data_IF_758546164030
#
_entry.id   IF_758546164030
#
_cell.length_a   1.000
_cell.length_b   1.000
_cell.length_c   1.000
_cell.angle_alpha   90.00
_cell.angle_beta   90.00
_cell.angle_gamma   90.00
#
_symmetry.space_group_name_H-M   'P 1'
#
loop_
_entity.id
_entity.type
_entity.pdbx_description
1 polymer ?
#
# COMPACT_ATOMS: atom_id res chain seq x y z
N UNK A 1 12.79 -35.14 -14.07
CA UNK A 1 13.02 -34.20 -15.60
C UNK A 1 13.46 -35.24 -16.71
N UNK A 2 12.18 -35.49 -17.28
CA UNK A 2 11.71 -35.95 -18.19
C UNK A 2 11.89 -35.16 -19.40
N UNK A 3 12.93 -35.13 -20.33
CA UNK A 3 13.24 -34.64 -21.60
C UNK A 3 11.99 -35.35 -22.64
N UNK A 4 10.88 -34.66 -23.15
CA UNK A 4 10.27 -34.76 -24.08
C UNK A 4 11.13 -34.55 -25.43
N UNK A 5 12.13 -35.39 -26.15
CA UNK A 5 12.98 -35.49 -27.53
C UNK A 5 11.70 -35.85 -28.10
N UNK A 6 10.96 -34.63 -29.54
CA UNK A 6 10.80 -34.30 -30.28
C UNK A 6 11.31 -35.11 -31.37
N UNK A 7 11.90 -36.04 -31.86
CA UNK A 7 12.62 -36.90 -32.99
C UNK A 7 11.45 -35.89 -34.20
N UNK A 8 11.80 -34.66 -35.01
CA UNK A 8 11.43 -34.27 -36.18
C UNK A 8 12.09 -34.92 -37.67
N UNK A 9 11.35 -35.99 -37.81
CA UNK A 9 11.57 -36.72 -39.25
C UNK A 9 10.42 -36.03 -39.89
N UNK A 10 10.77 -35.31 -41.65
CA UNK A 10 9.98 -35.67 -42.94
C UNK A 10 9.29 -34.26 -43.52
N UNK A 11 9.91 -33.82 -43.93
CA UNK A 11 9.67 -32.89 -45.09
C UNK A 11 8.48 -31.63 -44.92
N UNK A 12 9.05 -30.87 -45.10
CA UNK A 12 8.77 -28.92 -44.92
C UNK A 12 7.73 -28.51 -45.80
N UNK A 13 6.76 -27.97 -45.31
CA UNK A 13 5.90 -26.73 -45.94
C UNK A 13 4.55 -26.58 -44.94
N UNK A 14 4.14 -27.55 -44.79
CA UNK A 14 2.48 -27.79 -43.93
C UNK A 14 2.71 -28.35 -42.39
N UNK A 15 3.63 -29.06 -42.24
CA UNK A 15 3.84 -29.67 -40.44
C UNK A 15 4.30 -29.08 -39.86
N UNK A 16 4.76 -27.93 -39.77
CA UNK A 16 5.55 -27.28 -38.79
C UNK A 16 4.27 -25.99 -38.22
N UNK A 17 3.55 -26.12 -38.44
CA UNK A 17 2.19 -24.90 -37.94
C UNK A 17 1.43 -25.59 -36.29
N UNK A 18 1.37 -27.22 -37.03
CA UNK A 18 0.43 -28.33 -36.20
C UNK A 18 1.41 -28.44 -35.31
N UNK A 19 2.34 -28.72 -35.21
CA UNK A 19 3.34 -29.78 -34.00
C UNK A 19 3.48 -28.36 -33.51
N UNK A 20 3.68 -27.25 -33.70
CA UNK A 20 4.00 -26.04 -32.65
C UNK A 20 2.45 -26.00 -31.85
N UNK A 21 1.71 -25.97 -32.62
CA UNK A 21 0.44 -25.63 -32.10
C UNK A 21 -0.28 -27.35 -30.72
N UNK A 22 -0.05 -27.79 -31.40
CA UNK A 22 0.45 -29.37 -30.39
C UNK A 22 0.73 -29.26 -29.15
N UNK A 23 2.03 -28.79 -29.36
CA UNK A 23 3.27 -28.58 -28.08
C UNK A 23 2.79 -27.68 -27.26
N UNK A 24 2.11 -26.36 -28.33
CA UNK A 24 1.80 -25.36 -26.76
C UNK A 24 0.45 -25.58 -25.94
N UNK A 25 -0.36 -26.70 -26.71
CA UNK A 25 -1.57 -27.28 -26.03
C UNK A 25 -1.13 -28.15 -24.93
N UNK A 26 0.20 -28.64 -24.94
CA UNK A 26 0.06 -29.89 -24.20
C UNK A 26 0.78 -29.48 -23.21
N UNK A 27 1.64 -28.07 -23.17
CA UNK A 27 2.12 -27.49 -21.94
C UNK A 27 1.37 -26.36 -21.05
N UNK A 28 0.21 -26.07 -22.24
CA UNK A 28 -0.28 -25.13 -21.37
C UNK A 28 -2.08 -25.76 -21.08
N UNK A 29 -2.21 -26.94 -21.11
CA UNK A 29 -3.04 -27.36 -20.79
C UNK A 29 -3.45 -27.60 -19.21
N UNK A 30 -4.76 -28.48 -18.32
CA UNK A 30 -4.97 -28.37 -17.58
C UNK A 30 -3.46 -29.39 -16.22
N UNK A 31 -3.54 -30.57 -17.71
CA UNK A 31 -2.68 -31.66 -17.20
C UNK A 31 -1.66 -31.22 -16.99
N UNK A 32 -0.77 -29.84 -17.31
CA UNK A 32 0.31 -29.86 -17.28
C UNK A 32 0.60 -29.25 -15.92
N UNK A 33 -0.48 -28.68 -15.16
CA UNK A 33 -0.49 -27.60 -14.21
C UNK A 33 0.27 -28.97 -13.28
N UNK A 34 0.92 -28.25 -12.05
CA UNK A 34 1.61 -28.79 -11.24
C UNK A 34 1.07 -29.30 -9.52
N UNK A 35 1.53 -30.37 -8.88
CA UNK A 35 0.94 -30.14 -7.44
C UNK A 35 0.64 -28.75 -6.96
N UNK A 36 -0.20 -28.53 -5.89
CA UNK A 36 -0.48 -27.62 -5.21
C UNK A 36 1.21 -27.99 -4.06
N UNK A 37 1.81 -27.00 -3.75
CA UNK A 37 2.42 -26.53 -2.53
C UNK A 37 2.17 -25.84 -1.65
N UNK A 38 2.42 -26.52 -0.01
CA UNK A 38 2.36 -25.87 1.27
C UNK A 38 2.86 -23.95 1.14
N UNK A 39 1.91 -23.21 1.38
CA UNK A 39 2.91 -21.91 1.68
C UNK A 39 3.74 -21.78 2.91
N UNK A 40 4.79 -21.14 2.00
CA UNK A 40 6.05 -21.01 3.24
C UNK A 40 5.91 -20.41 4.39
N UNK A 41 6.24 -20.11 5.69
CA UNK A 41 6.09 -19.69 6.68
C UNK A 41 6.14 -18.41 6.83
N UNK A 42 7.13 -17.68 6.02
CA UNK A 42 7.41 -16.10 5.95
C UNK A 42 6.26 -15.66 4.56
N UNK A 43 5.67 -16.06 3.93
CA UNK A 43 4.34 -15.63 3.64
C UNK A 43 3.44 -15.97 4.05
N UNK A 44 3.42 -16.67 5.18
CA UNK A 44 1.67 -16.88 5.83
C UNK A 44 1.50 -15.40 6.49
N UNK A 45 -0.20 -14.93 6.62
CA UNK A 45 -0.34 -13.86 7.33
C UNK A 45 -0.04 -14.30 9.00
N UNK A 46 0.00 -13.08 9.84
CA UNK A 46 -0.18 -13.54 11.36
C UNK A 46 -1.38 -13.73 11.54
N UNK A 47 -1.88 -13.94 12.58
CA UNK A 47 -3.58 -14.29 13.64
C UNK A 47 -3.80 -12.55 13.45
N UNK A 48 -5.26 -11.93 13.15
CA UNK A 48 -5.28 -10.83 13.92
C UNK A 48 -5.59 -11.20 15.16
N UNK A 49 -5.03 -9.99 16.24
CA UNK A 49 -4.78 -10.13 17.80
C UNK A 49 -5.70 -9.18 18.28
N UNK A 50 -6.22 -8.22 17.91
CA UNK A 50 -7.09 -7.27 18.37
C UNK A 50 -8.21 -7.08 18.18
N UNK A 51 -9.02 -6.92 19.48
CA UNK A 51 -10.50 -6.85 19.54
C UNK A 51 -11.66 -5.74 18.44
N UNK A 52 -11.83 -6.38 17.67
CA UNK A 52 -12.80 -5.09 16.27
C UNK A 52 -13.42 -3.82 17.04
N UNK A 53 -14.27 -4.27 18.41
CA UNK A 53 -14.68 -2.85 18.96
C UNK A 53 -14.08 -2.12 19.33
N UNK A 54 -13.06 -2.16 19.92
CA UNK A 54 -11.42 -1.24 20.27
C UNK A 54 -10.52 -0.80 19.27
N UNK A 55 -10.54 -1.23 17.96
CA UNK A 55 -9.47 -0.85 16.93
C UNK A 55 -9.83 0.30 16.11
N UNK A 56 -8.61 0.98 16.18
CA UNK A 56 -8.27 2.39 15.66
C UNK A 56 -8.55 2.36 14.04
N UNK A 57 -8.08 1.31 13.33
CA UNK A 57 -8.55 1.12 11.67
C UNK A 57 -10.00 1.06 11.99
N UNK A 58 -10.63 0.23 12.77
CA UNK A 58 -12.34 -0.11 12.33
C UNK A 58 -12.56 1.56 12.52
N UNK A 59 -12.56 2.34 13.75
CA UNK A 59 -13.16 3.41 13.98
C UNK A 59 -12.45 4.68 12.62
N UNK A 60 -11.33 3.97 12.32
CA UNK A 60 -10.74 5.51 10.65
C UNK A 60 -11.74 5.03 9.49
N UNK A 61 -12.30 3.63 9.57
CA UNK A 61 -13.33 3.01 8.25
C UNK A 61 -14.66 3.98 8.66
N UNK A 62 -15.05 4.21 9.81
CA UNK A 62 -16.17 4.66 10.04
C UNK A 62 -16.29 6.21 10.83
N UNK A 63 -15.13 6.96 10.24
CA UNK A 63 -15.01 7.88 10.81
C UNK A 63 -16.37 9.52 10.11
N UNK A 64 -16.26 8.65 8.30
CA UNK A 64 -17.28 10.00 7.97
C UNK A 64 -18.93 9.41 7.66
N UNK A 65 -19.40 8.77 9.05
CA UNK A 65 -20.75 8.19 9.00
C UNK A 65 -21.31 9.26 9.59
N UNK A 66 -22.53 9.45 9.43
CA UNK A 66 -23.56 10.58 9.82
C UNK A 66 -23.25 10.91 11.25
N UNK A 67 -23.70 12.39 11.69
CA UNK A 67 -23.89 12.45 13.20
C UNK A 67 -24.85 11.56 13.86
N UNK A 68 -24.30 11.12 14.61
CA UNK A 68 -24.84 10.40 15.41
C UNK A 68 -24.68 9.18 15.67
N UNK A 69 -23.93 8.48 14.23
CA UNK A 69 -23.41 6.87 14.51
C UNK A 69 -22.37 7.02 15.02
N UNK A 70 -22.53 5.60 15.27
CA UNK A 70 -21.01 5.22 15.54
C UNK A 70 -19.93 5.01 15.13
N UNK A 71 -18.57 4.89 15.72
CA UNK A 71 -18.01 5.15 14.38
C UNK A 71 -17.02 3.62 14.39
N UNK A 72 -17.26 3.02 15.56
CA UNK A 72 -16.70 1.55 14.92
C UNK A 72 -18.07 0.80 14.68
N UNK A 73 -19.40 0.62 14.68
CA UNK A 73 -20.60 0.25 14.18
C UNK A 73 -20.46 0.65 12.52
N UNK A 74 -20.26 1.85 12.52
CA UNK A 74 -20.04 2.24 10.66
C UNK A 74 -18.75 1.48 10.01
N UNK A 75 -17.84 1.70 10.93
CA UNK A 75 -16.15 1.43 10.16
C UNK A 75 -16.79 -0.45 9.97
N UNK A 76 -17.20 -1.22 11.19
CA UNK A 76 -17.52 -2.90 10.87
C UNK A 76 -18.60 -2.73 9.66
N UNK A 77 -19.27 -2.17 9.36
CA UNK A 77 -20.00 -2.42 8.21
C UNK A 77 -19.83 -1.79 7.00
N UNK A 78 -18.53 -0.88 7.26
CA UNK A 78 -17.63 -0.31 6.11
C UNK A 78 -16.86 -1.51 5.23
N UNK A 79 -16.43 -2.39 5.95
CA UNK A 79 -15.23 -3.23 5.72
C UNK A 79 -16.13 -4.87 5.37
N UNK A 80 -17.74 -4.52 5.70
CA UNK A 80 -18.12 -6.18 5.29
C UNK A 80 -18.70 -5.69 3.98
N UNK A 81 -19.10 -4.91 4.32
CA UNK A 81 -20.67 -4.47 2.77
C UNK A 81 -19.48 -3.51 1.66
N UNK A 82 -18.44 -3.61 1.94
CA UNK A 82 -18.08 -2.21 1.85
C UNK A 82 -18.35 -0.91 1.70
N UNK A 83 -17.48 0.75 1.72
CA UNK A 83 -17.65 1.35 2.57
C UNK A 83 -19.25 1.79 1.14
N UNK A 84 -20.21 2.27 2.04
CA UNK A 84 -21.37 2.66 1.70
C UNK A 84 -21.27 4.14 1.17
N UNK A 85 -21.49 4.13 -0.32
CA UNK A 85 -22.49 5.49 -0.54
C UNK A 85 -23.17 6.19 -0.73
N UNK A 86 -23.54 6.60 0.62
CA UNK A 86 -24.90 6.94 1.34
C UNK A 86 -25.20 8.54 1.13
N UNK A 87 -26.23 9.32 1.07
CA UNK A 87 -25.99 10.31 1.53
C UNK A 87 -26.33 10.68 2.68
N UNK A 88 -25.70 11.67 3.06
CA UNK A 88 -25.20 12.27 4.53
C UNK A 88 -23.54 11.50 5.40
N UNK A 89 -22.84 10.97 4.58
CA UNK A 89 -21.75 11.01 4.66
C UNK A 89 -21.13 12.76 5.16
N UNK A 90 -20.64 12.69 6.43
CA UNK A 90 -19.57 13.68 6.66
C UNK A 90 -18.52 13.99 5.28
N UNK A 91 -18.19 14.78 5.17
CA UNK A 91 -17.02 14.99 4.04
C UNK A 91 -15.78 16.29 4.69
N UNK A 92 -14.20 15.93 4.50
CA UNK A 92 -13.71 16.91 5.24
C UNK A 92 -13.32 18.42 3.91
N UNK A 93 -13.00 19.03 4.22
CA UNK A 93 -13.12 20.10 3.40
C UNK A 93 -12.12 19.92 2.34
N UNK A 94 -13.08 20.89 0.76
CA UNK A 94 -11.58 20.43 -0.31
C UNK A 94 -10.97 21.70 0.30
N UNK A 95 -11.08 22.68 0.41
CA UNK A 95 -10.15 24.24 0.31
C UNK A 95 -8.98 23.90 0.24
N UNK A 96 -7.93 24.48 -0.91
CA UNK A 96 -6.68 24.65 -1.11
C UNK A 96 -5.37 24.22 0.60
N UNK A 97 -6.15 25.64 1.44
CA UNK A 97 -5.20 25.20 2.76
C UNK A 97 -5.57 23.85 3.26
N UNK A 98 -6.64 23.16 3.20
CA UNK A 98 -6.81 21.53 3.78
C UNK A 98 -6.34 20.76 2.70
N UNK A 99 -6.15 20.70 1.80
CA UNK A 99 -5.85 19.54 0.51
C UNK A 99 -3.91 19.90 0.57
N UNK A 100 -3.65 20.86 0.89
CA UNK A 100 -2.04 21.22 1.46
C UNK A 100 -1.22 20.16 1.35
N UNK A 101 -0.02 19.53 1.05
CA UNK A 101 0.72 18.46 1.11
C UNK A 101 1.80 18.97 1.99
N UNK A 102 2.26 18.79 2.79
CA UNK A 102 3.47 18.94 3.74
C UNK A 102 5.07 18.27 3.09
N UNK A 103 5.83 19.27 3.15
CA UNK A 103 6.77 18.49 2.29
C UNK A 103 6.44 19.13 0.44
N UNK A 104 5.67 19.66 -0.06
CA UNK A 104 5.36 20.53 -0.90
C UNK A 104 4.87 21.75 -1.23
N UNK A 105 3.70 21.90 -0.15
CA UNK A 105 3.08 23.09 -0.39
C UNK A 105 3.20 24.10 0.41
N UNK A 106 4.47 23.93 1.45
CA UNK A 106 4.49 24.62 3.13
C UNK A 106 3.66 24.85 3.80
N UNK A 107 2.65 23.69 3.63
CA UNK A 107 1.23 24.07 4.46
C UNK A 107 1.42 24.73 6.00
N UNK A 108 2.16 25.19 6.56
CA UNK A 108 2.24 25.58 8.03
C UNK A 108 2.42 27.28 7.82
N UNK A 109 3.25 27.61 6.46
CA UNK A 109 3.14 29.12 6.01
C UNK A 109 1.69 29.15 5.08
N UNK A 110 1.42 28.98 4.64
CA UNK A 110 -0.25 28.86 4.25
C UNK A 110 -1.23 29.41 5.17
N UNK A 111 -1.44 28.04 5.95
CA UNK A 111 -2.39 28.70 7.43
C UNK A 111 -1.95 29.90 8.06
N UNK A 112 -0.83 29.98 8.19
CA UNK A 112 -0.36 31.24 9.18
C UNK A 112 -0.93 32.12 8.60
N UNK A 113 -0.57 32.04 7.29
CA UNK A 113 -0.69 33.22 6.93
C UNK A 113 -2.45 33.62 6.06
N UNK A 114 -3.12 32.33 6.20
CA UNK A 114 -5.02 33.16 6.57
C UNK A 114 -5.33 32.15 7.93
N UNK A 115 -5.61 32.68 8.97
CA UNK A 115 -5.53 31.86 9.95
C UNK A 115 -6.96 32.42 10.43
N UNK A 116 -7.88 33.25 10.07
CA UNK A 116 -9.60 32.83 9.92
C UNK A 116 -10.09 32.07 9.50
N UNK A 117 -9.36 32.00 7.64
CA UNK A 117 -10.18 31.02 6.84
C UNK A 117 -9.73 29.35 7.43
N UNK A 118 -8.28 28.86 8.03
CA UNK A 118 -8.03 27.91 8.29
C UNK A 118 -8.86 27.51 10.01
N UNK A 119 -9.50 28.95 10.54
CA UNK A 119 -10.10 28.44 11.73
C UNK A 119 -11.60 28.34 11.42
N UNK A 120 -11.83 28.57 10.28
CA UNK A 120 -13.51 27.92 9.75
C UNK A 120 -13.65 27.00 8.73
N UNK A 121 -12.24 26.65 8.67
CA UNK A 121 -12.13 24.89 8.18
C UNK A 121 -12.25 23.74 9.30
N UNK A 122 -11.21 24.27 10.89
CA UNK A 122 -11.46 23.54 11.15
C UNK A 122 -12.82 23.25 12.30
N UNK A 123 -13.47 24.64 12.42
CA UNK A 123 -15.15 24.77 12.84
C UNK A 123 -15.67 23.78 12.01
N UNK A 124 -15.95 23.97 10.80
CA UNK A 124 -16.58 23.13 9.57
C UNK A 124 -16.22 21.81 9.76
N UNK A 125 -14.91 21.26 9.85
CA UNK A 125 -15.11 19.93 10.26
C UNK A 125 -14.66 19.34 11.73
N UNK A 126 -14.85 20.37 12.66
CA UNK A 126 -15.18 19.88 14.23
C UNK A 126 -15.50 18.51 14.88
N UNK A 127 -16.82 18.00 14.26
CA UNK A 127 -17.17 16.25 13.94
C UNK A 127 -16.38 15.45 13.72
N UNK A 128 -15.50 16.16 12.45
CA UNK A 128 -14.46 14.47 12.12
C UNK A 128 -12.94 14.85 13.20
N UNK A 129 -12.92 16.05 13.74
CA UNK A 129 -11.84 16.33 14.36
C UNK A 129 -12.21 15.40 15.41
N UNK A 130 -13.06 15.66 16.71
CA UNK A 130 -13.27 14.78 17.25
C UNK A 130 -13.49 14.03 17.04
N UNK A 131 -13.85 12.92 15.89
CA UNK A 131 -14.07 11.36 15.75
C UNK A 131 -12.39 11.23 15.38
N UNK A 132 -11.12 11.70 14.82
CA UNK A 132 -9.88 11.77 14.89
C UNK A 132 -9.26 11.43 16.29
N UNK A 133 -9.40 12.18 17.49
CA UNK A 133 -9.18 11.71 18.24
C UNK A 133 -9.89 10.46 19.26
N UNK A 134 -10.98 10.33 18.72
CA UNK A 134 -11.22 8.60 19.28
C UNK A 134 -10.41 7.32 18.69
N UNK A 135 -9.99 8.01 17.27
CA UNK A 135 -9.00 7.19 16.70
C UNK A 135 -7.77 6.84 17.34
N UNK A 136 -7.08 7.96 17.90
CA UNK A 136 -5.91 8.35 18.51
C UNK A 136 -5.58 7.64 19.78
N UNK A 137 -6.68 7.65 20.43
CA UNK A 137 -7.00 7.49 21.90
C UNK A 137 -7.43 6.00 21.82
N UNK A 138 -7.77 5.11 20.94
CA UNK A 138 -8.23 3.78 20.77
C UNK A 138 -7.15 2.60 21.66
N UNK A 139 -7.64 1.75 21.70
CA UNK A 139 -6.32 0.85 22.44
C UNK A 139 -5.26 0.41 21.69
N UNK A 140 -5.81 0.13 20.28
CA UNK A 140 -4.67 -0.18 19.50
C UNK A 140 -5.06 0.10 18.18
N UNK A 141 -4.12 -0.42 17.20
CA UNK A 141 -4.36 -0.15 15.47
C UNK A 141 -3.91 -1.01 14.92
N UNK A 142 -4.99 -2.36 14.27
CA UNK A 142 -4.35 -2.88 13.48
C UNK A 142 -5.30 -3.45 12.36
N UNK A 143 -4.66 -3.18 11.20
CA UNK A 143 -5.39 -3.12 9.84
C UNK A 143 -6.02 -4.65 9.65
N UNK A 144 -7.55 -4.82 9.99
CA UNK A 144 -8.05 -6.02 9.51
C UNK A 144 -8.28 -6.15 7.82
N UNK A 145 -7.36 -7.02 7.44
CA UNK A 145 -7.65 -7.37 5.89
C UNK A 145 -8.93 -8.08 5.50
N UNK A 146 -9.40 -7.26 4.10
CA UNK A 146 -10.62 -7.48 3.91
C UNK A 146 -10.80 -9.56 3.57
N UNK A 147 -11.56 -9.85 4.30
CA UNK A 147 -12.23 -11.30 3.91
C UNK A 147 -13.41 -11.24 3.08
N UNK A 148 -12.97 -12.47 1.93
CA UNK A 148 -13.74 -12.09 1.17
C UNK A 148 -15.34 -13.14 1.74
N UNK A 149 -16.39 -12.82 1.50
CA UNK A 149 -17.77 -13.38 1.93
C UNK A 149 -17.48 -14.05 0.80
N UNK A 150 -17.75 -15.55 1.33
CA UNK A 150 -17.77 -17.11 0.33
C UNK A 150 -19.18 -16.18 -0.81
N UNK A 151 -19.01 -16.39 -2.12
CA UNK A 151 -19.79 -16.28 -2.67
C UNK A 151 -20.74 -17.64 -3.15
N UNK A 152 -22.19 -17.38 -2.48
CA UNK A 152 -23.17 -18.97 -2.93
C UNK A 152 -22.37 -19.23 -4.23
N UNK A 153 -23.00 -21.16 -4.35
CA UNK A 153 -22.81 -21.26 -5.75
C UNK A 153 -23.27 -20.99 -6.56
N UNK A 154 -22.91 -20.14 -7.86
CA UNK A 154 -23.32 -19.66 -8.88
C UNK A 154 -23.37 -17.77 -8.91
N UNK A 155 -22.42 -17.31 -8.07
CA UNK A 155 -22.72 -16.00 -8.08
C UNK A 155 -22.01 -15.17 -9.63
N UNK A 156 -23.07 -14.34 -9.90
CA UNK A 156 -22.59 -13.34 -11.57
C UNK A 156 -21.86 -12.40 -11.56
N UNK A 157 -20.56 -12.84 -10.59
CA UNK A 157 -19.42 -11.68 -10.16
C UNK A 157 -18.28 -13.13 -9.61
N UNK A 158 -17.69 -13.29 -10.86
CA UNK A 158 -16.48 -13.89 -11.35
C UNK A 158 -15.08 -12.75 -10.35
N UNK A 159 -15.91 -12.06 -10.38
CA UNK A 159 -14.66 -10.61 -9.87
C UNK A 159 -15.08 -9.85 -8.32
N UNK A 160 -15.74 -11.03 -7.50
CA UNK A 160 -15.86 -10.14 -5.99
C UNK A 160 -14.98 -9.56 -5.36
N UNK A 161 -14.65 -8.34 -5.69
CA UNK A 161 -13.62 -7.21 -5.82
C UNK A 161 -13.77 -7.41 -3.87
N UNK A 162 -12.21 -7.32 -3.47
CA UNK A 162 -12.04 -7.43 -1.93
C UNK A 162 -12.43 -6.31 -1.68
N UNK A 163 -13.10 -5.67 -0.56
CA UNK A 163 -13.52 -4.13 -0.47
C UNK A 163 -11.84 -3.37 0.41
N UNK A 164 -11.70 -2.35 -0.53
CA UNK A 164 -10.71 -1.82 -0.12
C UNK A 164 -11.01 -0.79 0.97
N UNK A 165 -9.91 -0.85 1.96
CA UNK A 165 -10.29 0.25 2.89
C UNK A 165 -10.09 1.00 2.74
N UNK A 166 -10.49 2.17 3.24
CA UNK A 166 -10.57 3.87 2.85
C UNK A 166 -9.17 4.50 3.96
N UNK A 167 -8.48 4.56 3.53
CA UNK A 167 -7.11 5.55 4.37
C UNK A 167 -6.88 6.74 4.30
N UNK A 168 -7.74 7.81 3.24
CA UNK A 168 -8.21 9.44 3.28
C UNK A 168 -8.08 9.62 4.42
N UNK A 169 -9.15 9.18 5.52
CA UNK A 169 -9.55 9.77 6.55
C UNK A 169 -8.02 9.59 7.53
N UNK A 170 -6.87 9.04 7.34
CA UNK A 170 -5.75 8.77 8.18
C UNK A 170 -5.23 10.27 7.66
N UNK A 171 -4.93 10.60 6.77
CA UNK A 171 -4.04 11.96 6.31
C UNK A 171 -4.98 12.68 6.36
N UNK A 172 -6.00 13.26 6.76
CA UNK A 172 -7.01 13.82 6.96
C UNK A 172 -7.00 14.26 8.50
N UNK A 173 -6.96 13.10 9.54
CA UNK A 173 -6.71 13.67 11.06
C UNK A 173 -5.38 13.68 11.16
N UNK A 174 -4.45 13.62 10.52
CA UNK A 174 -3.05 14.24 11.11
C UNK A 174 -2.80 15.52 10.53
N UNK A 175 -3.43 16.18 9.37
CA UNK A 175 -3.83 17.17 8.68
C UNK A 175 -4.69 17.89 9.93
N UNK A 176 -6.04 17.56 10.51
CA UNK A 176 -6.33 18.09 11.36
C UNK A 176 -5.60 19.09 12.78
N UNK A 177 -4.91 17.70 13.45
CA UNK A 177 -3.65 18.06 14.48
C UNK A 177 -2.98 18.87 13.95
N UNK A 178 -2.18 18.89 12.84
CA UNK A 178 -1.29 20.23 12.36
C UNK A 178 -2.05 21.28 12.21
N UNK A 179 -2.97 21.31 11.80
CA UNK A 179 -3.53 22.99 11.45
C UNK A 179 -4.61 23.49 13.13
N UNK A 180 -4.56 22.25 14.12
CA UNK A 180 -4.99 23.00 15.10
C UNK A 180 -3.59 23.30 16.07
N UNK A 181 -2.52 22.61 15.50
CA UNK A 181 -1.11 23.00 16.19
C UNK A 181 -0.47 24.35 15.60
N UNK A 182 -1.27 24.40 14.51
CA UNK A 182 -0.04 25.46 13.85
C UNK A 182 -1.46 26.89 14.35
N UNK A 183 -2.30 26.73 14.55
CA UNK A 183 -3.34 28.16 14.94
C UNK A 183 -3.68 28.17 16.05
N UNK A 184 -2.84 27.49 17.41
CA UNK A 184 -2.78 27.17 18.41
C UNK A 184 -2.01 28.64 19.24
N UNK A 185 -2.87 29.42 20.66
CA UNK A 185 -2.46 30.29 20.88
C UNK A 185 -1.40 30.15 22.02
N UNK A 186 -1.33 28.83 22.31
CA UNK A 186 -0.37 28.33 23.53
C UNK A 186 0.27 27.50 22.93
N UNK A 187 2.09 27.57 23.00
CA UNK A 187 2.58 26.50 22.74
C UNK A 187 2.71 25.16 23.58
N UNK A 188 2.01 24.77 24.51
CA UNK A 188 1.58 23.72 24.72
C UNK A 188 0.38 22.82 24.18
N UNK A 189 -0.98 23.56 23.73
CA UNK A 189 -1.83 23.36 23.33
C UNK A 189 -0.78 22.94 21.67
N UNK A 190 -0.30 23.50 21.07
CA UNK A 190 0.36 23.15 19.66
C UNK A 190 1.11 21.89 19.77
N UNK A 191 1.69 21.84 20.54
CA UNK A 191 2.35 20.23 21.41
C UNK A 191 2.32 19.43 21.32
N UNK A 192 0.86 19.55 21.81
CA UNK A 192 -0.49 18.34 22.19
C UNK A 192 -0.47 18.00 21.00
N UNK A 193 -1.12 18.86 19.92
CA UNK A 193 -1.85 18.47 18.93
C UNK A 193 -0.89 18.06 18.02
N UNK A 194 0.82 18.22 18.21
CA UNK A 194 1.39 17.58 17.44
C UNK A 194 1.64 16.35 17.85
N UNK A 195 1.91 15.93 19.24
CA UNK A 195 1.94 14.58 19.57
C UNK A 195 0.80 13.67 19.33
N UNK A 196 -0.86 14.11 19.17
CA UNK A 196 -1.82 13.35 18.75
C UNK A 196 -1.08 13.00 17.25
N UNK A 197 -1.24 13.64 16.65
CA UNK A 197 -0.61 13.58 14.93
C UNK A 197 0.10 12.25 15.08
N UNK A 198 1.12 12.55 15.80
CA UNK A 198 2.47 11.65 15.92
C UNK A 198 2.34 10.04 15.91
N UNK A 199 1.73 10.33 17.58
CA UNK A 199 1.24 9.03 18.19
C UNK A 199 0.24 8.48 16.81
N UNK A 200 -0.66 8.55 16.13
CA UNK A 200 -1.75 8.50 15.34
C UNK A 200 -1.09 7.80 13.98
N UNK A 201 -0.09 8.48 13.61
CA UNK A 201 0.41 7.85 12.61
C UNK A 201 1.44 7.17 12.80
N UNK A 202 2.01 6.89 13.94
CA UNK A 202 3.38 6.12 14.04
C UNK A 202 2.29 4.69 14.36
N UNK A 203 1.32 4.80 15.04
CA UNK A 203 0.59 3.62 15.63
C UNK A 203 -0.55 2.70 14.10
N UNK A 204 -0.67 3.89 13.42
CA UNK A 204 -1.11 3.94 11.95
C UNK A 204 -0.07 2.58 11.25
N UNK A 205 0.83 3.36 10.95
CA UNK A 205 1.93 2.53 10.67
C UNK A 205 2.60 0.83 11.04
N UNK A 206 2.73 1.55 12.27
CA UNK A 206 3.04 -0.32 13.42
C UNK A 206 1.82 -1.29 13.26
N UNK A 207 0.84 -0.89 12.77
CA UNK A 207 -0.81 -1.72 12.78
C UNK A 207 -0.63 -2.38 11.40
N UNK A 208 0.03 -1.24 10.51
CA UNK A 208 -0.66 -1.37 8.55
C UNK A 208 -0.17 -2.77 8.39
N UNK A 209 -1.17 -3.50 7.28
CA UNK A 209 -0.66 -5.09 7.63
C UNK A 209 -0.64 -5.25 5.95
N UNK A 210 -1.13 -4.16 4.76
CA UNK A 210 -0.78 -4.16 3.72
C UNK A 210 0.11 -3.03 3.27
N UNK A 211 0.31 -3.45 1.80
CA UNK A 211 0.99 -2.30 1.72
C UNK A 211 0.65 -1.07 1.44
N UNK A 212 -0.81 -0.80 1.01
CA UNK A 212 -1.67 0.51 1.13
C UNK A 212 -1.68 0.99 2.44
N UNK A 213 -2.09 -0.19 3.09
CA UNK A 213 -1.97 0.90 4.72
C UNK A 213 -0.52 1.30 5.38
N UNK A 214 0.11 0.34 5.20
CA UNK A 214 2.33 0.78 5.13
C UNK A 214 2.36 1.79 4.63
N UNK A 215 2.18 2.22 3.53
CA UNK A 215 2.68 3.52 2.65
C UNK A 215 1.22 4.68 3.37
N UNK A 216 0.28 4.57 3.50
CA UNK A 216 -0.30 5.46 3.75
C UNK A 216 0.24 6.13 4.98
N UNK A 217 0.29 4.87 6.13
CA UNK A 217 1.09 5.30 7.49
C UNK A 217 2.62 5.99 7.21
N UNK A 218 3.22 5.46 6.36
CA UNK A 218 4.57 5.90 6.15
C UNK A 218 4.22 7.59 5.80
N UNK A 219 3.09 8.08 4.94
CA UNK A 219 3.05 9.39 4.35
C UNK A 219 2.54 10.29 5.78
N UNK A 220 1.55 9.69 6.43
CA UNK A 220 1.14 10.15 7.58
C UNK A 220 2.37 10.73 8.48
N UNK A 221 3.17 9.90 9.49
CA UNK A 221 4.39 10.00 9.87
C UNK A 221 4.95 11.25 9.16
N UNK A 222 5.83 10.94 7.57
CA UNK A 222 6.24 11.53 7.43
C UNK A 222 5.39 13.46 7.63
N UNK A 223 4.60 13.24 7.13
CA UNK A 223 3.29 14.38 7.29
C UNK A 223 3.47 15.26 8.95
N UNK A 224 3.43 14.32 9.64
CA UNK A 224 3.51 14.80 10.92
C UNK A 224 4.93 15.23 11.51
N UNK A 225 6.17 15.27 10.98
CA UNK A 225 7.65 15.51 11.28
C UNK A 225 7.85 16.51 10.41
N UNK A 226 7.10 16.52 8.96
CA UNK A 226 7.54 17.83 8.47
C UNK A 226 6.57 18.74 9.08
N UNK A 227 5.60 18.62 9.06
CA UNK A 227 4.40 19.75 10.12
C UNK A 227 5.40 20.54 11.17
N UNK A 228 5.71 19.62 12.58
CA UNK A 228 6.44 20.01 13.98
C UNK A 228 7.78 20.82 13.53
N UNK A 229 8.83 20.06 12.09
CA UNK A 229 9.69 20.45 12.05
C UNK A 229 9.51 22.34 11.36
N UNK A 230 8.56 21.99 10.46
CA UNK A 230 8.16 23.91 9.92
C UNK A 230 7.74 24.69 11.52
N UNK A 231 7.14 24.20 12.18
CA UNK A 231 6.74 24.62 12.99
C UNK A 231 7.77 25.10 14.06
N UNK A 232 8.80 24.44 14.55
CA UNK A 232 10.02 24.57 15.14
C UNK A 232 10.69 25.54 14.40
N UNK A 233 10.76 25.61 13.35
CA UNK A 233 12.03 26.33 12.78
C UNK A 233 11.20 28.04 12.53
N UNK A 234 9.75 28.01 12.52
CA UNK A 234 9.28 29.44 13.05
C UNK A 234 9.21 29.43 14.59
N UNK A 235 9.65 28.70 15.24
CA UNK A 235 10.14 29.60 16.89
C UNK A 235 8.46 28.59 17.62
N UNK A 236 7.40 28.35 17.09
CA UNK A 236 6.18 28.18 17.34
C UNK A 236 6.34 26.98 18.73
N UNK A 237 6.89 26.16 18.37
CA UNK A 237 7.36 25.04 19.11
C UNK A 237 8.37 24.92 19.59
N UNK A 238 9.06 23.83 20.53
CA UNK A 238 10.13 23.95 21.12
C UNK A 238 10.99 22.81 20.09
N UNK A 239 12.06 22.81 20.47
CA UNK A 239 13.43 22.03 19.51
C UNK A 239 12.79 20.61 20.17
N UNK A 240 13.04 20.57 21.19
CA UNK A 240 13.03 19.47 22.52
C UNK A 240 11.66 18.44 21.91
N UNK A 241 10.47 19.10 21.63
CA UNK A 241 9.55 18.58 21.07
C UNK A 241 9.87 18.04 19.96
N UNK A 242 10.53 18.49 18.37
CA UNK A 242 10.73 17.69 17.46
C UNK A 242 12.04 16.35 17.78
N UNK A 243 12.45 16.53 18.38
CA UNK A 243 13.69 15.75 18.94
C UNK A 243 12.23 14.55 19.71
N UNK A 244 11.98 14.44 20.60
CA UNK A 244 11.25 13.71 21.27
C UNK A 244 9.81 13.15 20.04
N UNK A 245 9.59 13.95 18.79
CA UNK A 245 8.86 12.94 18.27
C UNK A 245 9.63 12.52 17.16
N UNK A 246 10.76 12.80 16.91
CA UNK A 246 11.90 11.89 16.27
C UNK A 246 12.40 10.46 16.79
N UNK A 247 12.30 9.81 17.92
CA UNK A 247 12.22 8.52 18.48
C UNK A 247 12.44 7.70 17.04
N UNK A 248 13.02 6.21 17.15
CA UNK A 248 13.33 5.42 16.21
C UNK A 248 11.73 4.98 15.78
N UNK A 249 11.28 4.18 14.68
CA UNK A 249 10.09 3.61 14.34
C UNK A 249 10.51 2.07 14.63
N UNK A 250 9.86 1.79 15.16
CA UNK A 250 9.95 -0.06 15.03
C UNK A 250 10.52 -0.76 13.68
N UNK A 251 11.14 -1.51 14.21
CA UNK A 251 12.24 -2.24 12.71
C UNK A 251 11.20 -2.91 12.09
N UNK A 252 9.98 -3.62 12.73
CA UNK A 252 9.05 -4.00 11.84
C UNK A 252 8.47 -3.05 10.77
N UNK A 253 7.90 -2.07 11.32
CA UNK A 253 7.27 -1.62 10.53
C UNK A 253 7.65 -0.55 9.57
N UNK A 254 9.02 -0.98 9.42
CA UNK A 254 10.14 -0.40 8.46
C UNK A 254 10.55 -1.04 7.05
N UNK A 255 10.39 -2.86 7.70
CA UNK A 255 10.65 -4.22 6.96
C UNK A 255 9.38 -4.16 5.82
N UNK A 256 10.20 -4.79 4.91
CA UNK A 256 9.19 -5.32 3.77
C UNK A 256 8.05 -6.61 4.25
N UNK A 257 9.01 -7.34 5.33
CA UNK A 257 8.29 -8.81 5.79
C UNK A 257 7.06 -8.48 6.43
N UNK A 258 6.73 -6.80 6.46
CA UNK A 258 5.50 -6.76 7.28
C UNK A 258 4.20 -6.75 6.54
N UNK A 259 4.77 -6.44 5.36
CA UNK A 259 3.05 -6.36 4.04
C UNK A 259 3.49 -7.30 3.00
N UNK A 260 4.52 -7.68 2.77
CA UNK A 260 4.59 -8.55 1.66
C UNK A 260 3.86 -9.92 2.00
N UNK A 261 3.45 -10.32 3.01
CA UNK A 261 2.56 -11.59 3.28
C UNK A 261 1.19 -11.48 2.76
N UNK A 262 0.55 -10.23 3.45
CA UNK A 262 -0.92 -9.38 2.63
C UNK A 262 -0.57 -9.50 1.32
N UNK A 263 -0.35 -9.08 0.63
CA UNK A 263 0.66 -8.70 -0.82
C UNK A 263 0.19 -10.19 -1.41
N UNK A 264 1.28 -11.24 -1.09
CA UNK A 264 1.01 -12.64 -1.36
C UNK A 264 0.12 -12.95 -1.29
N UNK A 265 -0.65 -13.22 -0.17
CA UNK A 265 -2.55 -13.20 0.33
C UNK A 265 -3.20 -13.15 -1.12
N UNK A 266 -3.49 -11.75 -1.13
CA UNK A 266 -3.86 -10.86 -2.24
C UNK A 266 -3.83 -11.83 -3.68
N UNK A 267 -2.69 -11.55 -4.00
CA UNK A 267 -1.92 -12.06 -5.69
C UNK A 267 -2.79 -13.48 -5.60
N UNK A 268 -2.83 -14.87 -4.12
CA UNK A 268 -3.01 -15.76 -4.27
C UNK A 268 -5.11 -16.06 -4.69
N UNK A 269 -5.18 -15.14 -3.79
CA UNK A 269 -7.03 -14.34 -4.01
C UNK A 269 -7.36 -14.53 -5.61
N UNK A 270 -6.61 -13.40 -6.17
CA UNK A 270 -6.33 -13.31 -7.45
C UNK A 270 -6.19 -14.51 -8.44
N UNK A 271 -5.09 -15.40 -8.23
CA UNK A 271 -5.04 -16.35 -8.71
C UNK A 271 -6.59 -17.40 -9.13
N UNK A 272 -7.03 -17.10 -7.40
CA UNK A 272 -8.43 -18.42 -7.12
C UNK A 272 -9.26 -17.95 -7.73
N UNK A 273 -9.63 -16.70 -8.64
CA UNK A 273 -10.66 -16.43 -8.91
C UNK A 273 -10.26 -16.45 -10.17
N UNK A 274 -9.63 -16.58 -11.09
CA UNK A 274 -9.19 -16.98 -12.60
C UNK A 274 -9.13 -18.50 -12.37
N UNK A 275 -8.97 -19.29 -11.85
CA UNK A 275 -9.09 -20.44 -11.77
C UNK A 275 -10.60 -21.04 -11.41
N UNK A 276 -11.13 -20.24 -10.74
CA UNK A 276 -12.51 -20.49 -10.68
C UNK A 276 -13.40 -20.25 -11.57
N UNK A 277 -13.35 -19.23 -12.22
CA UNK A 277 -13.44 -17.98 -13.58
C UNK A 277 -13.67 -19.60 -15.23
N UNK A 278 -12.50 -19.93 -15.06
CA UNK A 278 -11.77 -21.41 -15.70
C UNK A 278 -13.10 -22.29 -15.38
N UNK A 279 -13.24 -22.94 -14.04
CA UNK A 279 -13.81 -24.00 -13.69
C UNK A 279 -15.02 -23.43 -14.30
N UNK A 280 -15.89 -23.09 -13.78
CA UNK A 280 -17.23 -22.59 -14.14
C UNK A 280 -17.50 -22.45 -15.46
N UNK A 281 -16.89 -21.97 -16.73
CA UNK A 281 -16.56 -22.28 -17.73
C UNK A 281 -16.45 -23.42 -18.45
N UNK A 282 -16.01 -23.86 -17.40
CA UNK A 282 -16.13 -25.46 -18.11
C UNK A 282 -17.38 -26.31 -18.21
N UNK A 283 -18.05 -25.96 -16.91
CA UNK A 283 -19.25 -26.03 -16.23
C UNK A 283 -20.65 -25.87 -17.37
N UNK A 284 -20.22 -24.41 -17.42
CA UNK A 284 -21.02 -23.82 -19.21
C UNK A 284 -20.86 -24.20 -20.26
N UNK A 285 -19.50 -24.40 -20.54
CA UNK A 285 -19.55 -25.17 -21.72
C UNK A 285 -19.81 -26.47 -21.71
N UNK A 286 -20.29 -27.32 -20.65
CA UNK A 286 -21.42 -28.40 -21.56
C UNK A 286 -22.40 -28.13 -21.04
N UNK A 287 -23.02 -26.99 -20.99
CA UNK A 287 -24.54 -26.94 -20.93
C UNK A 287 -24.59 -27.18 -22.74
N UNK A 288 -26.11 -27.92 -22.86
CA UNK A 288 -26.32 -28.10 -23.90
C UNK A 288 -26.88 -26.53 -24.98
N UNK A 289 -27.22 -25.87 -24.31
CA UNK A 289 -27.83 -24.32 -25.03
C UNK A 289 -26.22 -23.56 -25.39
N UNK A 290 -25.13 -24.09 -25.34
CA UNK A 290 -24.16 -23.27 -25.34
C UNK A 290 -23.74 -23.47 -26.66
N UNK A 291 -23.12 -21.62 -27.41
CA UNK A 291 -23.13 -21.92 -28.87
C UNK A 291 -21.68 -22.79 -29.12
N UNK A 292 -21.21 -22.83 -30.24
CA UNK A 292 -19.73 -23.75 -30.55
C UNK A 292 -18.57 -22.64 -30.07
N UNK A 293 -19.06 -21.30 -30.97
CA UNK A 293 -18.04 -20.44 -30.39
C UNK A 293 -17.98 -20.07 -29.03
N UNK A 294 -18.67 -20.00 -28.27
CA UNK A 294 -18.76 -19.65 -27.04
C UNK A 294 -18.29 -20.99 -25.84
N UNK A 295 -18.38 -22.05 -26.53
CA UNK A 295 -17.22 -22.99 -26.17
C UNK A 295 -16.30 -22.89 -26.66
N UNK A 296 -15.51 -22.69 -27.51
CA UNK A 296 -14.57 -22.81 -27.82
C UNK A 296 -13.76 -21.32 -27.27
N UNK A 297 -14.12 -19.99 -27.21
CA UNK A 297 -14.02 -19.12 -26.31
C UNK A 297 -13.62 -19.25 -25.27
N UNK A 298 -14.48 -20.33 -24.69
CA UNK A 298 -14.07 -20.60 -23.52
C UNK A 298 -13.01 -21.58 -23.09
N UNK A 299 -12.90 -22.49 -23.99
CA UNK A 299 -11.77 -23.42 -23.94
C UNK A 299 -10.40 -22.53 -24.01
N UNK A 300 -10.15 -21.52 -25.46
CA UNK A 300 -8.69 -20.90 -25.47
C UNK A 300 -8.99 -20.10 -24.62
N UNK A 301 -9.75 -18.98 -23.94
CA UNK A 301 -9.45 -18.07 -23.05
C UNK A 301 -9.20 -18.55 -21.50
N UNK A 302 -9.74 -19.39 -21.34
CA UNK A 302 -9.73 -20.03 -19.82
C UNK A 302 -9.22 -21.47 -19.71
N UNK A 303 -9.32 -22.34 -20.28
CA UNK A 303 -8.51 -23.26 -20.36
C UNK A 303 -7.00 -23.84 -20.55
N UNK A 304 -6.87 -22.83 -21.48
CA UNK A 304 -5.55 -23.20 -21.94
C UNK A 304 -4.49 -21.82 -21.63
N UNK A 305 -3.34 -22.16 -20.76
CA UNK A 305 -2.97 -20.74 -20.93
C UNK A 305 -2.75 -20.65 -19.17
N UNK A 306 -3.65 -20.80 -18.54
CA UNK A 306 -3.63 -20.48 -17.18
C UNK A 306 -3.31 -21.67 -16.19
N UNK A 307 -2.39 -22.30 -15.96
CA UNK A 307 -1.84 -22.88 -15.19
C UNK A 307 -1.93 -22.63 -13.43
N UNK A 308 -3.38 -22.35 -12.45
CA UNK A 308 -3.43 -21.89 -11.51
C UNK A 308 -2.13 -22.45 -10.31
N UNK A 309 -1.98 -23.64 -10.12
CA UNK A 309 -0.79 -23.94 -9.04
C UNK A 309 0.26 -23.63 -9.67
N UNK A 310 1.10 -23.85 -10.91
CA UNK A 310 2.18 -22.92 -11.03
C UNK A 310 1.98 -21.49 -10.92
N UNK A 311 1.11 -21.24 -11.43
CA UNK A 311 0.71 -19.37 -11.23
C UNK A 311 1.02 -19.11 -10.00
N UNK A 312 0.59 -20.05 -9.18
CA UNK A 312 0.61 -19.71 -7.26
C UNK A 312 2.06 -19.42 -7.16
N UNK A 313 2.69 -20.67 -7.49
CA UNK A 313 4.13 -21.44 -7.21
C UNK A 313 5.00 -20.09 -7.54
N UNK A 314 4.99 -19.82 -9.12
CA UNK A 314 5.74 -18.71 -9.61
C UNK A 314 5.45 -17.18 -8.64
N UNK A 315 4.36 -17.44 -8.35
CA UNK A 315 4.03 -15.57 -7.15
C UNK A 315 4.51 -15.62 -5.91
N UNK A 316 5.01 -17.10 -5.29
CA UNK A 316 5.33 -17.35 -3.99
C UNK A 316 7.07 -17.07 -3.73
N UNK A 317 7.25 -17.83 -4.65
CA UNK A 317 8.74 -17.47 -5.47
C UNK A 317 9.16 -16.28 -5.74
N UNK A 318 8.41 -15.39 -6.16
CA UNK A 318 9.12 -14.04 -6.47
C UNK A 318 9.05 -13.00 -5.48
N UNK A 319 8.00 -13.53 -4.07
CA UNK A 319 7.85 -12.87 -2.99
C UNK A 319 8.70 -13.40 -1.87
N UNK A 320 9.13 -14.46 -1.68
CA UNK A 320 10.18 -14.96 -1.29
C UNK A 320 11.97 -14.61 -1.71
N UNK A 321 11.69 -14.57 -3.13
CA UNK A 321 13.26 -13.51 -3.49
C UNK A 321 12.88 -12.56 -3.13
N UNK A 322 12.34 -11.25 -2.98
CA UNK A 322 12.11 -10.26 -2.00
C UNK A 322 12.92 -10.29 -0.96
N UNK A 323 11.77 -11.56 0.13
CA UNK A 323 12.30 -11.11 1.27
C UNK A 323 13.57 -11.95 1.57
N UNK A 324 14.48 -12.56 1.29
CA UNK A 324 16.02 -13.37 0.97
C UNK A 324 16.77 -12.12 1.17
N UNK A 325 16.01 -10.89 0.11
CA UNK A 325 16.90 -9.98 -0.41
C UNK A 325 16.54 -8.49 0.78
N UNK A 326 15.64 -8.81 1.54
CA UNK A 326 15.19 -7.52 2.85
C UNK A 326 15.82 -8.25 4.11
N UNK A 327 16.69 -7.05 4.82
CA UNK A 327 17.15 -7.43 6.32
C UNK A 327 15.72 -7.95 6.63
N UNK A 328 16.04 -8.58 7.66
CA UNK A 328 15.17 -9.06 8.78
C UNK A 328 14.42 -8.18 9.57
N UNK A 329 15.23 -6.96 10.24
CA UNK A 329 14.35 -5.92 10.75
C UNK A 329 15.09 -4.40 10.07
N UNK A 330 13.89 -3.55 9.70
CA UNK A 330 14.39 -2.67 9.10
C UNK A 330 14.14 -1.92 7.89
N UNK A 331 14.48 -1.44 7.23
CA UNK A 331 14.40 -0.73 5.56
C UNK A 331 15.00 -1.71 4.88
N UNK A 332 15.42 -1.95 3.58
CA UNK A 332 15.97 -2.50 2.49
C UNK A 332 17.05 -1.19 2.05
N UNK A 333 17.96 -1.59 2.26
CA UNK A 333 19.16 -0.76 1.65
C UNK A 333 18.80 -0.07 -0.07
N UNK A 334 19.52 0.75 -0.09
CA UNK A 334 18.88 1.19 -1.85
C UNK A 334 19.30 0.77 -2.98
N UNK A 335 20.72 -0.21 -2.58
CA UNK A 335 21.99 -0.42 -3.87
C UNK A 335 20.89 -1.72 -3.95
N UNK A 336 20.04 -2.64 -3.18
CA UNK A 336 19.46 -3.87 -3.14
C UNK A 336 18.04 -3.44 -3.98
N UNK A 337 17.48 -2.29 -3.84
CA UNK A 337 16.29 -1.83 -4.74
C UNK A 337 16.41 -1.91 -6.06
N UNK A 338 17.71 -1.05 -6.56
CA UNK A 338 17.93 -1.26 -7.53
C UNK A 338 18.31 -2.92 -8.50
N UNK A 339 18.41 -3.68 -7.57
CA UNK A 339 18.62 -5.37 -8.34
C UNK A 339 17.05 -5.96 -8.26
N UNK A 340 17.59 -7.04 -9.51
CA UNK A 340 16.59 -8.25 -8.79
C UNK A 340 16.65 -8.88 -7.51
N UNK A 341 15.72 -9.12 -6.84
CA UNK A 341 13.79 -9.27 -7.49
C UNK A 341 13.00 -7.91 -7.43
N UNK A 342 13.74 -7.11 -6.91
CA UNK A 342 12.80 -5.59 -6.72
C UNK A 342 12.30 -4.83 -7.92
N UNK A 343 13.37 -4.67 -8.74
CA UNK A 343 12.66 -4.27 -10.46
C UNK A 343 12.23 -5.30 -11.23
N UNK A 344 11.19 -4.69 -11.68
CA UNK A 344 10.72 -5.88 -13.00
C UNK A 344 11.27 -5.62 -14.16
N UNK A 345 11.76 -6.36 -14.96
CA UNK A 345 12.59 -6.24 -15.91
C UNK A 345 11.50 -6.76 -16.92
N UNK A 346 11.72 -5.39 -18.03
CA UNK A 346 10.55 -6.48 -19.05
C UNK A 346 11.02 -7.15 -19.39
N UNK A 347 10.10 -8.44 -20.05
CA UNK A 347 10.40 -9.33 -20.50
C UNK A 347 10.28 -9.76 -21.63
N UNK A 348 11.25 -9.87 -22.44
CA UNK A 348 11.59 -9.18 -23.92
C UNK A 348 10.67 -10.78 -24.58
N UNK A 349 10.46 -11.57 -24.21
CA UNK A 349 9.68 -12.86 -24.91
C UNK A 349 7.86 -13.11 -24.09
N UNK A 350 7.27 -13.57 -24.88
CA UNK A 350 5.71 -13.82 -23.54
C UNK A 350 6.36 -15.66 -23.17
N UNK A 351 6.23 -15.69 -21.80
CA UNK A 351 6.18 -17.08 -21.62
C UNK A 351 5.52 -18.08 -22.15
N UNK A 352 5.96 -19.19 -22.90
CA UNK A 352 5.40 -19.74 -23.76
C UNK A 352 4.34 -20.97 -22.87
N UNK A 353 4.99 -21.09 -21.62
CA UNK A 353 4.17 -22.16 -20.94
C UNK A 353 3.57 -21.07 -19.80
N UNK A 354 2.36 -21.55 -19.20
CA UNK A 354 1.18 -20.97 -18.33
C UNK A 354 1.24 -19.27 -18.62
N UNK A 355 0.91 -18.62 -20.01
CA UNK A 355 0.90 -17.14 -20.68
C UNK A 355 0.48 -16.64 -20.12
N UNK A 356 -0.99 -16.86 -20.15
CA UNK A 356 -2.33 -16.32 -18.97
C UNK A 356 -1.87 -16.19 -17.60
N UNK A 357 -1.19 -16.94 -17.07
CA UNK A 357 -0.79 -16.75 -15.50
C UNK A 357 0.50 -15.96 -15.55
N UNK A 358 0.90 -16.05 -16.06
CA UNK A 358 2.37 -14.96 -16.80
C UNK A 358 1.70 -14.35 -17.03
N UNK A 359 0.82 -13.92 -17.46
CA UNK A 359 0.52 -12.06 -17.74
C UNK A 359 -0.34 -11.47 -17.01
N UNK A 360 -0.97 -12.51 -15.95
CA UNK A 360 -1.49 -11.90 -14.82
C UNK A 360 -0.50 -11.33 -13.79
N UNK A 361 0.59 -12.28 -13.99
CA UNK A 361 1.88 -11.66 -12.81
C UNK A 361 2.58 -10.72 -13.30
N UNK A 362 2.94 -10.46 -14.74
CA UNK A 362 3.45 -9.59 -15.31
C UNK A 362 2.77 -8.32 -15.87
N UNK A 363 1.41 -8.49 -16.18
CA UNK A 363 0.82 -7.29 -16.74
C UNK A 363 0.44 -5.68 -15.55
N UNK A 364 0.64 -6.34 -14.47
CA UNK A 364 0.95 -5.43 -13.22
C UNK A 364 2.05 -5.14 -12.91
N UNK A 365 3.21 -4.34 -13.90
CA UNK A 365 4.38 -4.19 -13.77
C UNK A 365 4.89 -3.03 -12.48
N UNK A 366 4.29 -3.33 -11.35
CA UNK A 366 4.30 -2.56 -9.94
C UNK A 366 5.79 -2.71 -10.05
N UNK A 367 6.55 -1.49 -10.19
CA UNK A 367 7.76 -1.67 -9.55
C UNK A 367 7.95 -1.79 -7.79
N UNK A 368 7.99 -2.73 -7.46
CA UNK A 368 7.77 -2.76 -6.03
C UNK A 368 8.87 -1.73 -5.16
N UNK A 369 10.45 -1.73 -6.13
CA UNK A 369 11.31 -1.33 -5.37
C UNK A 369 11.02 0.32 -4.74
N UNK A 370 9.93 1.20 -5.38
CA UNK A 370 9.23 2.39 -5.32
C UNK A 370 9.16 2.35 -3.84
N UNK A 371 8.03 0.92 -3.20
CA UNK A 371 7.46 1.46 -2.02
C UNK A 371 8.38 0.75 -1.18
N UNK A 372 9.48 -0.15 -1.44
CA UNK A 372 10.19 -0.22 -0.30
C UNK A 372 11.27 1.03 -0.43
N UNK A 373 11.49 1.70 -1.00
CA UNK A 373 12.47 2.78 -0.74
C UNK A 373 11.85 4.07 0.18
N UNK A 374 10.18 3.91 0.29
CA UNK A 374 9.69 5.09 1.12
C UNK A 374 9.75 4.53 2.24
N UNK A 375 10.06 3.42 2.52
CA UNK A 375 10.05 2.93 4.27
C UNK A 375 11.70 3.40 4.55
N UNK A 376 12.51 3.21 3.58
CA UNK A 376 13.99 3.58 3.80
C UNK A 376 14.13 5.22 3.62
N UNK A 377 13.56 6.05 2.93
CA UNK A 377 12.79 7.27 2.91
C UNK A 377 12.44 8.08 4.12
N UNK A 378 11.48 7.16 4.58
CA UNK A 378 10.89 7.64 5.96
C UNK A 378 12.24 7.80 7.06
N UNK A 379 12.81 6.84 7.31
CA UNK A 379 14.18 6.52 8.25
C UNK A 379 15.38 7.60 7.46
N UNK A 380 15.78 8.00 6.40
CA UNK A 380 16.49 8.95 6.15
C UNK A 380 16.11 10.12 6.48
N UNK A 381 14.79 10.40 6.01
CA UNK A 381 14.16 11.79 6.51
C UNK A 381 14.32 11.97 8.14
N UNK A 382 13.85 10.68 8.84
CA UNK A 382 13.96 11.00 10.75
C UNK A 382 15.03 11.84 10.71
N UNK A 383 16.58 10.78 10.34
CA UNK A 383 17.69 11.11 10.57
C UNK A 383 18.05 12.44 10.20
N UNK A 384 17.75 12.67 8.67
CA UNK A 384 17.66 14.15 8.30
C UNK A 384 17.30 14.98 9.20
N UNK A 385 16.65 14.72 9.88
CA UNK A 385 16.02 16.01 10.92
C UNK A 385 16.48 16.10 12.22
N UNK A 386 17.06 14.52 12.87
CA UNK A 386 17.05 14.71 14.07
C UNK A 386 19.07 15.31 13.92
N UNK A 387 19.72 15.01 12.63
CA UNK A 387 21.13 15.09 13.10
C UNK A 387 21.69 16.84 13.32
N UNK A 388 20.83 18.04 12.87
CA UNK A 388 21.15 19.15 13.21
C UNK A 388 20.76 19.32 14.65
N UNK A 389 19.65 18.93 15.15
CA UNK A 389 19.47 18.57 16.53
C UNK A 389 20.06 18.23 17.62
N UNK A 390 21.17 17.18 17.07
CA UNK A 390 21.70 16.54 18.10
C UNK A 390 23.25 16.74 17.29
N UNK A 391 23.48 17.54 16.70
CA UNK A 391 25.40 18.47 16.08
C UNK A 391 26.01 17.27 15.63
N UNK A 392 24.93 16.56 14.19
CA UNK A 392 26.12 15.15 13.59
C UNK A 392 25.57 15.46 12.44
N UNK A 393 26.38 14.86 11.35
CA UNK A 393 26.07 15.33 9.65
C UNK A 393 24.82 14.67 9.26
N UNK A 394 24.34 15.30 8.14
CA UNK A 394 23.32 14.37 7.46
C UNK A 394 23.92 13.11 6.76
N UNK A 395 22.83 12.05 7.11
CA UNK A 395 23.69 11.06 6.40
C UNK A 395 23.45 11.01 4.69
N UNK A 396 24.61 10.41 4.50
CA UNK A 396 25.28 10.25 3.16
C UNK A 396 24.54 9.87 2.41
N UNK A 397 23.34 8.95 2.42
CA UNK A 397 22.34 8.43 1.87
C UNK A 397 21.60 9.32 1.09
N UNK A 398 21.15 10.01 2.12
CA UNK A 398 20.10 11.32 1.67
C UNK A 398 20.81 12.79 0.85
N UNK A 399 19.82 13.47 0.00
CA UNK A 399 20.67 14.38 -0.45
C UNK A 399 19.72 15.72 0.02
N UNK A 400 20.29 16.78 0.36
CA UNK A 400 20.10 17.89 0.44
C UNK A 400 20.44 19.02 -0.23
N UNK A 401 19.60 20.00 -1.10
CA UNK A 401 19.87 20.85 -2.15
C UNK A 401 18.99 21.90 -1.62
N UNK A 402 19.91 23.16 -1.81
CA UNK A 402 19.15 24.42 -1.23
C UNK A 402 18.63 25.05 -2.12
N UNK A 403 17.34 25.41 -1.87
CA UNK A 403 16.86 26.16 -3.04
C UNK A 403 15.83 27.39 -2.44
N UNK A 404 17.01 28.52 -1.93
CA UNK A 404 17.26 30.17 -1.31
C UNK A 404 16.72 29.64 -0.30
N UNK A 405 15.21 29.68 0.63
CA UNK A 405 15.33 29.63 2.03
C UNK A 405 14.60 28.48 2.41
N UNK A 406 14.96 27.50 1.84
CA UNK A 406 14.35 25.76 2.06
C UNK A 406 15.45 24.65 1.53
N UNK A 407 15.58 23.75 1.38
CA UNK A 407 16.12 22.71 1.54
C UNK A 407 15.37 21.89 0.92
N UNK A 408 15.40 20.86 -0.13
CA UNK A 408 14.76 19.88 -1.01
C UNK A 408 15.54 18.91 -0.03
N UNK A 409 15.12 17.45 0.12
CA UNK A 409 15.28 16.31 0.77
C UNK A 409 15.39 15.38 -0.36
N UNK A 410 16.01 14.57 -1.01
CA UNK A 410 15.89 13.56 -1.59
C UNK A 410 16.38 12.11 -1.10
N UNK A 411 15.63 10.92 -0.93
CA UNK A 411 16.05 9.58 -0.37
C UNK A 411 16.47 8.43 -1.70
N UNK A 412 16.23 7.51 -1.49
CA UNK A 412 16.56 6.92 -1.99
C UNK A 412 15.26 6.88 -3.45
N UNK A 413 14.22 6.77 -3.10
CA UNK A 413 13.41 7.37 -4.51
C UNK A 413 13.72 8.42 -5.46
N UNK A 414 14.04 9.04 -5.01
CA UNK A 414 14.82 10.09 -6.19
C UNK A 414 15.67 9.45 -6.78
N UNK A 415 16.91 8.68 -6.43
CA UNK A 415 17.55 7.88 -7.62
C UNK A 415 16.42 6.39 -8.34
N UNK A 416 15.58 6.00 -7.83
CA UNK A 416 15.07 4.83 -8.82
C UNK A 416 14.05 5.62 -9.23
N UNK A 417 13.47 6.70 -9.25
CA UNK A 417 13.05 7.59 -10.79
C UNK A 417 13.04 9.10 -10.27
N UNK A 418 13.52 9.31 -11.58
CA UNK A 418 14.86 10.98 -11.27
C UNK A 418 13.47 12.15 -11.15
N UNK A 419 12.37 12.01 -11.78
CA UNK A 419 11.19 12.78 -11.42
C UNK A 419 10.11 12.84 -10.47
N UNK A 420 10.58 12.33 -9.43
CA UNK A 420 9.78 11.94 -8.08
C UNK A 420 9.92 13.59 -7.17
N UNK A 421 9.11 14.08 -6.78
CA UNK A 421 9.47 15.34 -6.19
C UNK A 421 9.73 15.26 -4.67
N UNK A 422 11.09 15.92 -4.42
CA UNK A 422 11.75 15.66 -3.20
C UNK A 422 11.02 16.61 -2.24
N UNK A 423 10.93 16.26 -1.14
CA UNK A 423 10.11 17.39 -0.16
C UNK A 423 11.26 18.63 0.26
N UNK A 424 10.11 19.22 0.30
CA UNK A 424 10.61 20.37 1.33
C UNK A 424 11.25 20.52 2.67
N UNK A 425 12.28 21.34 3.02
CA UNK A 425 12.21 21.10 4.65
C UNK A 425 12.41 22.56 5.00
N UNK A 426 11.97 22.50 5.63
CA UNK A 426 12.21 24.01 6.52
C UNK A 426 12.76 24.75 7.41
N UNK A 427 14.16 24.90 6.82
CA UNK A 427 15.45 25.21 7.86
C UNK A 427 15.55 26.39 8.33
N UNK A 428 14.74 27.28 8.98
CA UNK A 428 15.37 28.85 9.40
C UNK A 428 16.39 28.93 10.38
N UNK A 429 15.93 28.25 11.10
CA UNK A 429 17.20 28.52 12.52
C UNK A 429 17.13 27.29 13.78
N UNK A 430 17.47 26.22 12.54
CA UNK A 430 17.58 25.08 14.02
C UNK A 430 19.22 24.47 14.23
#
# INVERSE_FOLDING_TARGET
MDEISVAVVGDGRGRRPVCVGAAWVASNGPWADVSPEPLAAELRLEPEQAPRDRNGFVALQGLSAPVGVDVFVAGQAALRRGAAQGSGLLRWPQDPLWTCRPGRDRCVALWLAQPERAHQLLAAAQVLGARCELVEQAAFYEELLPEREPGGSGAARPFASLPLPRFSDLGSCVQWFGMTAALASDPAQAEAALRHADHLARRALAGSRSLLGTMMGVAAVQRSWLQAAELVARGSVRRELLQSLLVPLPARALSPRHWVPSEARFTREVLRDLAAARDGCADAASAPESGVLDRLACRYRYQLGLLPELSARDSDAQWQARLASASADGPVACEQLSAAPWRVEPRRWPAWRNTLGRWTLDAAPVDWAVYAARQLDLELLRQSLLAPLIGQATPSAARLRREGDVQRFAGCRARLVPDDPDATLSWAAL
#
